data_IF_962416899052
#
_entry.id   IF_962416899052
#
_cell.length_a   1.000
_cell.length_b   1.000
_cell.length_c   1.000
_cell.angle_alpha   90.00
_cell.angle_beta   90.00
_cell.angle_gamma   90.00
#
_symmetry.space_group_name_H-M   'P 1'
#
loop_
_entity.id
_entity.type
_entity.pdbx_description
1 polymer ?
#
# COMPACT_ATOMS: atom_id res chain seq x y z
N UNK A 1 2.04 -12.59 3.99
CA UNK A 1 3.77 -12.01 4.61
C UNK A 1 4.39 -11.66 3.18
N UNK A 2 4.46 -10.46 2.61
CA UNK A 2 5.49 -9.73 1.57
C UNK A 2 4.61 -8.59 1.71
N UNK A 3 4.83 -7.93 0.25
CA UNK A 3 4.42 -6.25 -0.49
C UNK A 3 3.47 -6.70 -0.61
N UNK A 4 2.63 -5.71 -1.53
CA UNK A 4 1.56 -5.11 -2.18
C UNK A 4 0.67 -6.42 -3.11
N UNK A 5 1.33 -7.07 -4.06
CA UNK A 5 0.84 -8.12 -4.47
C UNK A 5 0.82 -9.21 -4.12
N UNK A 6 1.79 -9.67 -2.90
CA UNK A 6 1.03 -11.18 -2.07
C UNK A 6 0.45 -10.80 -1.20
N UNK A 7 0.13 -9.34 -0.92
CA UNK A 7 -1.40 -9.18 0.06
C UNK A 7 -2.70 -9.20 -0.88
N UNK A 8 -2.66 -8.57 -1.91
CA UNK A 8 -3.32 -8.65 -2.77
C UNK A 8 -4.10 -10.17 -3.19
N UNK A 9 -2.77 -10.87 -3.74
CA UNK A 9 -3.16 -12.16 -3.85
C UNK A 9 -4.09 -13.01 -2.99
N UNK A 10 -3.98 -12.93 -1.44
CA UNK A 10 -4.39 -13.41 -0.75
C UNK A 10 -6.11 -12.82 -0.10
N UNK A 11 -5.70 -11.44 -0.49
CA UNK A 11 -7.13 -10.78 -0.35
C UNK A 11 -8.41 -11.75 -1.60
N UNK A 12 -8.19 -11.91 -3.03
CA UNK A 12 -8.28 -12.65 -3.44
C UNK A 12 -8.61 -13.90 -3.65
N UNK A 13 -7.93 -14.80 -2.82
CA UNK A 13 -7.98 -15.84 -2.53
C UNK A 13 -8.72 -16.32 -1.89
N UNK A 14 -8.78 -15.33 -0.54
CA UNK A 14 -9.39 -15.19 0.44
C UNK A 14 -11.29 -15.08 0.13
N UNK A 15 -11.50 -14.49 -0.40
CA UNK A 15 -13.08 -14.82 -1.19
C UNK A 15 -13.46 -15.37 -2.03
N UNK A 16 -12.29 -15.81 -3.00
CA UNK A 16 -12.67 -17.16 -3.73
C UNK A 16 -12.92 -18.50 -3.33
N UNK A 17 -12.03 -18.85 -1.88
CA UNK A 17 -12.56 -19.80 -1.09
C UNK A 17 -13.46 -19.92 -0.19
N UNK A 18 -14.82 -19.01 -0.32
CA UNK A 18 -16.41 -18.87 0.09
C UNK A 18 -17.03 -18.88 -1.05
N UNK A 19 -16.82 -19.35 -2.44
CA UNK A 19 -17.36 -19.33 -3.58
C UNK A 19 -16.73 -20.55 -4.92
N UNK A 20 -17.65 -21.06 -5.20
CA UNK A 20 -17.55 -22.28 -6.13
C UNK A 20 -17.38 -21.40 -7.53
N UNK A 21 -18.09 -19.98 -7.74
CA UNK A 21 -18.09 -19.46 -8.75
C UNK A 21 -16.54 -18.73 -8.78
N UNK A 22 -16.17 -18.34 -10.18
CA UNK A 22 -14.84 -17.53 -10.22
C UNK A 22 -15.51 -15.96 -10.16
N UNK A 23 -14.22 -15.14 -8.93
CA UNK A 23 -14.48 -13.98 -8.72
C UNK A 23 -14.47 -12.83 -9.28
N UNK A 24 -13.33 -13.34 -10.35
CA UNK A 24 -13.33 -12.69 -11.91
C UNK A 24 -14.59 -12.43 -12.88
N UNK A 25 -15.53 -13.60 -13.02
CA UNK A 25 -16.44 -13.42 -13.98
C UNK A 25 -17.39 -12.57 -12.98
N UNK A 26 -17.67 -12.88 -11.70
CA UNK A 26 -18.65 -12.25 -10.91
C UNK A 26 -18.42 -11.16 -10.71
N UNK A 27 -17.60 -10.04 -10.78
CA UNK A 27 -17.05 -8.78 -10.21
C UNK A 27 -17.12 -8.26 -11.75
N UNK A 28 -16.27 -8.64 -13.07
CA UNK A 28 -16.40 -7.83 -14.52
C UNK A 28 -17.84 -8.52 -15.45
N UNK A 29 -18.39 -9.39 -14.88
CA UNK A 29 -19.14 -9.67 -15.93
C UNK A 29 -20.38 -9.89 -15.49
N UNK A 30 -20.98 -9.60 -14.21
CA UNK A 30 -22.11 -10.40 -13.63
C UNK A 30 -22.12 -8.71 -12.18
N UNK A 31 -21.59 -8.42 -11.86
CA UNK A 31 -21.52 -6.83 -11.58
C UNK A 31 -21.20 -7.27 -9.87
N UNK A 32 -21.42 -8.18 -9.57
CA UNK A 32 -21.54 -8.82 -7.85
C UNK A 32 -20.13 -8.65 -7.36
N UNK A 33 -19.75 -8.53 -6.14
CA UNK A 33 -19.17 -8.93 -5.39
C UNK A 33 -19.14 -9.28 -4.33
N UNK A 34 -18.05 -10.30 -3.82
CA UNK A 34 -18.03 -11.45 -2.86
C UNK A 34 -18.39 -10.62 -1.49
N UNK A 35 -19.10 -11.16 -0.75
CA UNK A 35 -19.39 -10.85 0.56
C UNK A 35 -18.84 -11.67 1.93
N UNK A 36 -18.51 -13.06 1.81
CA UNK A 36 -17.29 -13.99 2.69
C UNK A 36 -16.05 -13.58 2.49
N UNK A 37 -14.93 -13.95 3.17
CA UNK A 37 -13.85 -14.04 2.89
C UNK A 37 -13.50 -15.04 4.39
N UNK A 38 -11.82 -15.35 4.27
CA UNK A 38 -11.39 -16.29 5.08
C UNK A 38 -11.25 -15.00 5.74
N UNK A 39 -11.15 -14.79 7.39
CA UNK A 39 -10.11 -13.51 8.12
C UNK A 39 -8.58 -13.54 7.81
N UNK A 40 -7.83 -12.82 7.56
CA UNK A 40 -6.59 -12.94 7.33
C UNK A 40 -5.82 -11.39 7.78
N UNK A 41 -4.48 -11.74 8.00
CA UNK A 41 -3.86 -10.47 8.78
C UNK A 41 -2.70 -10.44 7.88
N UNK A 42 -1.97 -9.11 7.38
CA UNK A 42 -1.16 -8.97 6.78
C UNK A 42 -0.06 -8.51 7.19
N UNK A 43 0.99 -8.96 7.20
CA UNK A 43 2.87 -8.68 7.58
C UNK A 43 3.55 -8.12 6.31
N UNK A 44 3.71 -6.46 6.67
CA UNK A 44 4.32 -6.32 5.37
C UNK A 44 5.56 -5.91 5.27
N UNK A 45 6.09 -6.58 4.14
CA UNK A 45 7.85 -6.75 4.27
C UNK A 45 8.39 -5.45 3.17
N UNK A 46 7.35 -4.79 2.43
CA UNK A 46 8.11 -3.42 1.93
C UNK A 46 6.55 -2.53 1.81
N UNK A 47 6.82 -1.45 1.75
CA UNK A 47 6.02 0.05 1.79
C UNK A 47 5.65 0.09 -0.05
N UNK A 48 4.74 0.49 -0.08
CA UNK A 48 4.58 1.01 -1.05
C UNK A 48 2.96 1.62 -1.98
N UNK A 49 2.25 0.37 -1.92
CA UNK A 49 0.98 0.73 -2.29
C UNK A 49 -0.51 0.40 -1.40
N UNK A 50 0.23 0.90 -0.07
CA UNK A 50 -1.11 0.53 0.98
C UNK A 50 -2.01 -0.80 1.19
N UNK A 51 -2.07 -1.54 0.13
CA UNK A 51 -2.38 -2.89 0.25
C UNK A 51 -3.32 -3.45 1.23
N UNK A 52 -2.54 -3.64 2.19
CA UNK A 52 -2.90 -3.57 4.07
C UNK A 52 -3.77 -3.31 4.87
N UNK A 53 -4.33 -1.58 4.37
CA UNK A 53 -5.07 -1.34 4.94
C UNK A 53 -6.54 -0.88 4.19
N UNK A 54 -6.50 -1.74 2.99
CA UNK A 54 -7.87 -1.32 2.09
C UNK A 54 -7.89 -3.13 1.45
N UNK A 55 -9.27 -2.90 0.70
CA UNK A 55 -9.90 -4.15 0.06
C UNK A 55 -9.56 -4.39 -1.40
N UNK A 56 -9.45 -3.73 -1.56
CA UNK A 56 -8.92 -3.25 -3.33
C UNK A 56 -7.54 -4.49 -3.89
N UNK A 57 -7.42 -5.12 -4.78
CA UNK A 57 -6.35 -6.01 -5.40
C UNK A 57 -6.00 -5.85 -6.59
N UNK A 58 -5.04 -5.86 -6.92
CA UNK A 58 -4.97 -5.54 -8.74
C UNK A 58 -4.65 -7.33 -9.09
N UNK A 59 -5.22 -7.52 -9.94
CA UNK A 59 -5.12 -8.77 -10.46
C UNK A 59 -4.58 -8.90 -12.03
N UNK A 60 -3.60 -10.21 -12.39
CA UNK A 60 -3.42 -10.26 -14.00
C UNK A 60 -4.58 -11.59 -13.91
N UNK A 61 -5.16 -11.41 -15.12
CA UNK A 61 -5.62 -12.83 -15.68
C UNK A 61 -4.91 -13.05 -17.14
N UNK A 62 -4.15 -13.59 -17.06
CA UNK A 62 -3.23 -14.40 -17.56
C UNK A 62 -3.35 -14.73 -19.02
N UNK A 63 -4.79 -15.25 -18.90
CA UNK A 63 -5.81 -15.66 -20.39
C UNK A 63 -5.89 -14.81 -21.34
N UNK A 64 -6.79 -13.77 -20.85
CA UNK A 64 -7.03 -12.74 -21.11
C UNK A 64 -6.44 -11.64 -21.28
N UNK A 65 -5.18 -11.44 -20.92
CA UNK A 65 -4.01 -9.98 -20.49
C UNK A 65 -4.80 -9.11 -20.22
N UNK A 66 -5.32 -9.36 -19.33
CA UNK A 66 -5.88 -8.03 -18.54
C UNK A 66 -5.61 -7.93 -17.25
N UNK A 67 -4.92 -6.66 -16.59
CA UNK A 67 -4.80 -6.43 -15.14
C UNK A 67 -5.67 -5.08 -15.02
N UNK A 68 -6.21 -5.41 -13.52
CA UNK A 68 -7.46 -4.75 -13.43
C UNK A 68 -7.39 -4.98 -11.68
N UNK A 69 -8.22 -3.93 -11.01
CA UNK A 69 -8.36 -3.58 -9.82
C UNK A 69 -9.60 -4.61 -8.88
N UNK A 70 -10.31 -5.25 -8.30
CA UNK A 70 -10.41 -6.27 -8.07
C UNK A 70 -11.29 -5.74 -6.37
N UNK A 71 -12.35 -6.14 -5.81
CA UNK A 71 -12.66 -6.59 -4.82
C UNK A 71 -12.24 -7.24 -3.94
N UNK A 72 -11.62 -7.66 -2.99
CA UNK A 72 -11.59 -8.44 -2.14
C UNK A 72 -11.80 -8.49 -0.83
N UNK A 73 -10.98 -9.49 0.47
CA UNK A 73 -11.37 -9.48 2.02
C UNK A 73 -10.25 -7.95 2.38
N UNK A 74 -10.92 -7.39 3.40
CA UNK A 74 -10.61 -6.65 4.35
C UNK A 74 -9.16 -7.75 5.03
N UNK A 75 -8.37 -7.22 6.18
CA UNK A 75 -7.49 -7.74 6.58
C UNK A 75 -7.93 -7.22 7.89
N UNK A 76 -8.10 -8.40 8.71
CA UNK A 76 -8.54 -8.12 10.42
C UNK A 76 -6.96 -7.32 11.48
N UNK A 77 -5.99 -7.61 11.04
CA UNK A 77 -5.09 -7.11 11.39
C UNK A 77 -3.78 -6.49 10.32
N UNK A 78 -3.02 -5.53 10.69
CA UNK A 78 -1.97 -5.21 9.95
C UNK A 78 -0.69 -4.91 10.66
N UNK A 79 0.33 -5.42 10.48
CA UNK A 79 1.99 -5.69 11.34
C UNK A 79 2.54 -4.98 10.14
N UNK A 80 3.00 -3.86 10.79
CA UNK A 80 4.44 -2.85 9.89
C UNK A 80 5.72 -2.47 10.51
N UNK A 81 6.71 -3.44 10.51
CA UNK A 81 7.82 -3.43 11.22
C UNK A 81 8.80 -2.77 10.11
N UNK A 82 9.52 -1.38 10.23
CA UNK A 82 10.45 -1.03 9.46
C UNK A 82 11.36 -1.87 8.96
N UNK A 83 11.90 -2.65 10.02
CA UNK A 83 13.09 -3.46 9.85
C UNK A 83 12.57 -4.54 8.89
N UNK A 84 11.80 -5.29 8.72
CA UNK A 84 11.82 -5.79 7.42
C UNK A 84 11.83 -5.65 5.97
N UNK A 85 11.46 -4.11 6.02
CA UNK A 85 12.17 -2.99 4.67
C UNK A 85 13.44 -3.05 4.36
N UNK A 86 14.40 -3.49 5.48
CA UNK A 86 15.77 -3.40 5.06
C UNK A 86 16.52 -4.12 4.02
N UNK A 87 15.80 -5.62 4.54
CA UNK A 87 15.61 -7.13 3.55
C UNK A 87 15.24 -6.64 2.01
N UNK A 88 14.57 -5.83 1.58
CA UNK A 88 14.70 -5.80 0.38
C UNK A 88 15.49 -5.00 -0.60
N UNK A 89 15.54 -4.86 -1.63
CA UNK A 89 16.61 -4.32 -2.54
C UNK A 89 16.63 -2.88 -2.62
N UNK A 90 17.52 -2.18 -2.61
CA UNK A 90 16.82 -0.35 -2.54
C UNK A 90 16.26 -0.39 -3.89
N UNK A 91 16.58 -0.91 -4.88
CA UNK A 91 15.62 -0.26 -6.14
C UNK A 91 13.83 -0.65 -6.01
N UNK A 92 13.71 -1.43 -5.19
CA UNK A 92 12.57 -2.02 -4.81
C UNK A 92 12.03 -1.02 -3.71
N UNK A 93 12.61 -0.55 -3.08
CA UNK A 93 12.49 0.62 -1.86
C UNK A 93 11.75 1.63 -2.57
N UNK A 94 12.98 2.31 -3.17
CA UNK A 94 12.67 3.23 -4.52
C UNK A 94 11.59 3.32 -5.20
N UNK A 95 11.25 2.40 -5.76
CA UNK A 95 9.94 2.00 -6.43
C UNK A 95 8.75 1.85 -5.56
N UNK A 96 8.30 1.76 -4.59
CA UNK A 96 7.55 1.55 -3.18
C UNK A 96 7.58 3.37 -2.95
N UNK A 97 8.71 3.76 -2.73
CA UNK A 97 8.87 5.41 -2.67
C UNK A 97 7.79 6.00 -3.72
N UNK A 98 8.15 6.13 -4.50
CA UNK A 98 7.54 6.88 -5.72
C UNK A 98 5.98 6.44 -6.10
N UNK A 99 5.75 4.84 -6.00
CA UNK A 99 4.13 4.62 -5.58
C UNK A 99 3.56 5.10 -4.54
N UNK A 100 3.64 5.54 -3.53
CA UNK A 100 3.13 6.39 -2.75
C UNK A 100 3.24 7.73 -3.12
N UNK A 101 3.88 7.96 -3.74
CA UNK A 101 4.23 9.84 -4.29
C UNK A 101 2.90 9.69 -5.32
N UNK A 102 3.19 8.67 -6.60
CA UNK A 102 1.64 8.83 -7.43
C UNK A 102 0.25 8.89 -6.73
N UNK A 103 0.10 8.14 -5.93
CA UNK A 103 -1.03 7.77 -5.09
C UNK A 103 -1.52 9.17 -4.14
N UNK A 104 -0.48 9.85 -3.78
CA UNK A 104 -0.47 11.28 -2.94
C UNK A 104 -0.84 12.54 -4.05
N UNK A 105 0.19 12.23 -5.60
CA UNK A 105 -0.09 13.25 -6.44
C UNK A 105 -1.89 12.82 -6.79
N UNK A 106 -2.13 11.71 -7.29
CA UNK A 106 -3.32 11.35 -7.93
C UNK A 106 -4.62 11.82 -7.02
N UNK A 107 -4.17 11.66 -5.57
CA UNK A 107 -5.03 12.32 -4.74
C UNK A 107 -5.23 14.02 -4.67
N UNK A 108 -3.84 14.57 -4.90
CA UNK A 108 -3.84 15.66 -4.69
C UNK A 108 -4.52 16.69 -6.30
N UNK A 109 -4.12 16.12 -7.24
CA UNK A 109 -4.87 16.67 -8.71
C UNK A 109 -5.84 15.79 -8.92
N UNK A 110 -6.98 15.04 -8.35
CA UNK A 110 -7.83 15.11 -8.19
C UNK A 110 -8.97 15.64 -8.47
N UNK A 111 -10.14 15.36 -8.04
CA UNK A 111 -11.52 16.06 -7.86
C UNK A 111 -11.90 16.07 -6.38
N UNK A 112 -12.46 17.44 -5.69
CA UNK A 112 -12.81 18.02 -6.51
C UNK A 112 -11.55 19.36 -6.84
N UNK A 113 -11.48 20.52 -7.54
CA UNK A 113 -10.60 21.23 -7.56
C UNK A 113 -10.52 22.25 -6.96
N UNK A 114 -11.02 22.25 -5.62
CA UNK A 114 -11.13 23.33 -5.06
C UNK A 114 -10.30 22.68 -3.41
N UNK A 115 -9.14 23.20 -2.73
CA UNK A 115 -8.27 23.20 -1.78
C UNK A 115 -9.42 22.59 -0.67
N UNK A 116 -8.99 21.57 -0.60
CA UNK A 116 -9.48 20.71 0.93
C UNK A 116 -8.55 19.90 1.90
N UNK A 117 -9.14 19.28 2.81
CA UNK A 117 -8.11 18.62 3.73
C UNK A 117 -7.48 17.56 3.05
N UNK A 118 -8.04 16.79 1.95
CA UNK A 118 -6.91 15.78 1.36
C UNK A 118 -6.01 16.60 0.65
N UNK A 119 -6.13 17.39 -0.28
CA UNK A 119 -4.89 18.44 -1.06
C UNK A 119 -3.80 18.92 0.50
N UNK A 120 -3.89 18.99 1.53
CA UNK A 120 -3.49 19.61 2.29
C UNK A 120 -2.37 17.98 3.03
N UNK A 121 -3.27 17.49 3.54
CA UNK A 121 -2.52 16.21 3.81
C UNK A 121 -2.07 15.62 2.81
N UNK A 122 -2.42 15.18 1.42
CA UNK A 122 -1.71 15.08 0.14
C UNK A 122 -0.19 15.48 0.37
N UNK A 123 -0.21 16.63 -0.09
CA UNK A 123 1.06 17.74 0.21
C UNK A 123 2.00 17.74 1.61
N UNK A 124 1.54 17.35 2.29
CA UNK A 124 2.03 16.94 3.44
C UNK A 124 3.04 15.89 3.22
N UNK A 125 2.13 14.99 2.98
CA UNK A 125 2.83 12.90 2.24
C UNK A 125 3.69 13.31 1.34
N UNK A 126 3.47 14.40 0.58
CA UNK A 126 4.44 14.13 -0.82
C UNK A 126 5.67 14.80 -0.12
N UNK A 127 6.29 15.97 0.77
CA UNK A 127 6.89 16.37 0.96
C UNK A 127 7.40 15.31 2.13
N UNK A 128 7.11 14.47 2.98
CA UNK A 128 7.24 13.52 3.67
C UNK A 128 8.32 12.17 2.90
N UNK A 129 7.36 11.94 2.09
CA UNK A 129 7.83 10.84 0.84
C UNK A 129 9.79 11.63 0.32
N UNK A 130 9.58 12.39 -0.07
CA UNK A 130 10.68 13.09 -0.91
C UNK A 130 11.74 13.02 -0.12
N UNK A 131 11.75 13.56 1.61
CA UNK A 131 12.74 14.07 2.42
C UNK A 131 13.09 12.55 2.92
N UNK A 132 12.48 11.50 2.85
CA UNK A 132 12.42 10.34 3.56
C UNK A 132 13.61 9.55 2.23
N UNK A 133 12.90 9.79 1.41
CA UNK A 133 13.77 8.93 0.17
C UNK A 133 15.19 9.46 -0.21
N UNK A 134 15.40 10.66 -0.53
CA UNK A 134 16.39 11.18 0.02
C UNK A 134 17.69 10.83 0.79
N UNK A 135 17.42 10.74 2.24
CA UNK A 135 17.50 9.86 3.42
C UNK A 135 17.77 8.46 3.33
N UNK A 136 17.22 7.83 2.88
CA UNK A 136 17.06 6.56 2.41
C UNK A 136 18.15 5.99 1.45
N UNK A 137 18.56 7.16 0.51
CA UNK A 137 19.69 7.32 -0.76
C UNK A 137 20.62 7.17 -0.05
N UNK A 138 21.16 8.17 0.76
CA UNK A 138 22.36 8.66 1.14
C UNK A 138 22.47 7.80 2.46
N UNK A 139 21.79 7.41 2.69
CA UNK A 139 21.92 6.39 4.33
C UNK A 139 21.46 5.08 4.08
N UNK A 140 21.33 4.18 3.32
CA UNK A 140 20.84 2.78 3.23
C UNK A 140 20.30 2.01 4.39
N UNK A 141 21.24 2.20 5.08
CA UNK A 141 21.37 1.31 6.20
C UNK A 141 20.29 1.91 7.44
N UNK A 142 20.15 2.94 7.43
CA UNK A 142 19.31 3.85 7.91
C UNK A 142 17.80 3.35 7.86
N UNK A 143 17.33 3.02 9.70
CA UNK A 143 16.08 2.72 9.26
C UNK A 143 14.99 3.75 9.54
N UNK A 144 15.30 4.66 10.35
CA UNK A 144 14.59 5.76 10.25
C UNK A 144 14.02 6.07 9.31
N UNK A 145 14.30 6.29 8.02
CA UNK A 145 13.62 6.89 7.07
C UNK A 145 12.66 5.66 6.04
N UNK A 146 12.70 4.36 6.67
CA UNK A 146 12.18 3.41 6.51
C UNK A 146 10.48 3.36 7.35
N UNK A 147 10.20 4.10 8.72
CA UNK A 147 9.64 3.47 9.51
C UNK A 147 9.14 4.90 10.10
N UNK A 148 8.84 6.37 9.38
CA UNK A 148 8.85 7.66 10.50
C UNK A 148 8.54 8.37 9.20
N UNK A 149 7.98 9.58 9.19
CA UNK A 149 8.02 10.93 8.20
C UNK A 149 9.48 11.26 8.69
N UNK A 150 9.74 12.35 7.44
CA UNK A 150 11.70 12.82 8.22
C UNK A 150 11.51 13.42 9.05
N UNK A 151 12.51 13.60 9.64
CA UNK A 151 12.88 14.39 10.61
C UNK A 151 12.92 16.00 9.85
N UNK A 152 11.87 16.61 10.30
CA UNK A 152 12.13 18.09 10.21
C UNK A 152 13.05 18.77 11.20
N UNK A 153 14.00 19.45 10.40
CA UNK A 153 14.96 19.67 10.82
C UNK A 153 14.34 21.17 12.20
N UNK A 154 14.49 20.84 13.05
CA UNK A 154 14.83 21.60 14.31
C UNK A 154 13.18 20.96 14.69
N UNK A 155 12.55 20.08 15.11
CA UNK A 155 11.69 19.57 15.72
C UNK A 155 12.01 18.35 16.48
N UNK A 156 11.75 18.34 17.78
CA UNK A 156 11.92 16.95 18.34
C UNK A 156 11.10 15.75 17.42
N UNK A 157 12.41 14.85 17.68
CA UNK A 157 11.41 13.18 17.63
C UNK A 157 10.99 12.71 18.57
N UNK A 158 9.90 12.37 18.72
CA UNK A 158 8.84 12.09 19.92
C UNK A 158 9.34 10.49 19.52
N UNK A 159 10.13 10.15 20.32
CA UNK A 159 10.25 8.29 20.35
C UNK A 159 9.10 8.05 21.55
N UNK A 160 8.30 7.08 21.37
CA UNK A 160 7.71 6.56 22.90
C UNK A 160 8.89 6.15 23.49
N UNK A 161 8.86 6.45 24.87
CA UNK A 161 9.73 5.83 25.62
C UNK A 161 8.48 4.73 26.17
N UNK A 162 8.44 3.60 25.91
CA UNK A 162 7.68 2.15 26.92
C UNK A 162 8.27 1.32 25.77
#
# INVERSE_FOLDING_TARGET
MGGGSVIDCCKIVSVQAKTERDVWQMEFAEHEFPTEGIPMGAVVTIFGTGAEMNNGAVITNEETKQKNGMGGSFHSFAVLDPAYTLSAPMRQALSGAFDMLSHSMETYFGTPYDNNLSDRIALANMRCIIDNTRTMIASPDDLAPRGAPPHIPGKPVWRSAS
#
